data_IF_994576672741
#
_entry.id   IF_994576672741
#
_cell.length_a   1.000
_cell.length_b   1.000
_cell.length_c   1.000
_cell.angle_alpha   90.00
_cell.angle_beta   90.00
_cell.angle_gamma   90.00
#
_symmetry.space_group_name_H-M   'P 1'
#
loop_
_entity.id
_entity.type
_entity.pdbx_description
1 polymer ?
#
# COMPACT_ATOMS: atom_id res chain seq x y z
N UNK A 1 -5.41 14.31 -2.57
CA UNK A 1 -3.99 14.32 -2.38
C UNK A 1 -3.99 13.20 -3.04
N UNK A 2 -2.80 13.21 -4.06
CA UNK A 2 -2.51 11.59 -4.50
C UNK A 2 -1.74 10.68 -3.65
N UNK A 3 -1.43 9.65 -2.90
CA UNK A 3 -0.34 8.94 -2.51
C UNK A 3 -0.42 7.46 -3.15
N UNK A 4 0.80 7.74 -3.45
CA UNK A 4 1.63 6.78 -4.06
C UNK A 4 2.36 5.26 -3.14
N UNK A 5 1.89 3.84 -3.40
CA UNK A 5 2.82 2.95 -2.51
C UNK A 5 2.99 2.35 -3.59
N UNK A 6 4.60 2.63 -3.72
CA UNK A 6 5.48 1.08 -4.32
C UNK A 6 6.05 0.27 -3.76
N UNK A 7 6.04 -1.17 -4.39
CA UNK A 7 6.77 -1.97 -4.02
C UNK A 7 7.97 -1.84 -3.25
N UNK A 8 8.18 -2.66 -2.15
CA UNK A 8 9.71 -2.07 -1.40
C UNK A 8 10.13 -3.23 -2.33
N UNK A 9 11.65 -2.68 -2.67
CA UNK A 9 12.49 -3.46 -3.26
C UNK A 9 13.89 -3.73 -2.58
N UNK A 10 14.21 -3.39 -1.05
CA UNK A 10 14.88 -3.70 -0.91
C UNK A 10 14.94 -5.09 -0.30
N UNK A 11 16.02 -6.36 -0.14
CA UNK A 11 16.47 -7.44 0.21
C UNK A 11 15.86 -7.86 1.48
N UNK A 12 15.55 -9.06 1.95
CA UNK A 12 14.38 -9.34 2.48
C UNK A 12 13.26 -8.27 3.10
N UNK A 13 12.87 -7.26 2.64
CA UNK A 13 12.04 -6.42 2.93
C UNK A 13 10.47 -6.84 2.62
N UNK A 14 9.15 -7.03 3.51
CA UNK A 14 8.07 -7.88 3.58
C UNK A 14 7.08 -6.70 3.92
N UNK A 15 7.68 -5.79 4.44
CA UNK A 15 6.76 -4.51 5.00
C UNK A 15 5.92 -3.89 3.62
N UNK A 16 4.55 -3.02 3.81
CA UNK A 16 4.27 -2.29 2.92
C UNK A 16 3.25 -1.51 3.48
N UNK A 17 4.24 0.48 3.23
CA UNK A 17 3.71 1.74 3.65
C UNK A 17 2.18 1.63 4.12
N UNK A 18 0.84 1.09 3.08
CA UNK A 18 0.43 1.41 3.74
C UNK A 18 -1.05 -0.19 3.86
N UNK A 19 -1.56 -0.81 4.76
CA UNK A 19 -2.63 -1.49 4.79
C UNK A 19 -3.77 -1.35 4.30
N UNK A 20 -4.76 -2.17 3.73
CA UNK A 20 -5.97 -2.22 3.22
C UNK A 20 -6.70 -1.08 4.34
N UNK A 21 -6.93 -1.42 5.74
CA UNK A 21 -7.45 -0.93 6.65
C UNK A 21 -7.37 0.90 6.21
N UNK A 22 -6.12 1.01 6.12
CA UNK A 22 -5.22 2.47 5.92
C UNK A 22 -5.55 3.07 5.01
N UNK A 23 -5.36 2.35 3.78
CA UNK A 23 -5.93 2.34 2.41
C UNK A 23 -7.55 3.18 2.61
N UNK A 24 -8.67 2.39 3.19
CA UNK A 24 -9.54 2.75 3.39
C UNK A 24 -10.29 4.00 4.03
N UNK A 25 -9.38 4.26 5.03
CA UNK A 25 -9.61 5.67 6.35
C UNK A 25 -9.18 6.42 5.02
N UNK A 26 -7.60 6.46 4.09
CA UNK A 26 -7.57 7.81 2.94
C UNK A 26 -8.12 7.65 1.97
N UNK A 27 -9.02 7.26 1.57
CA UNK A 27 -10.18 6.87 0.71
C UNK A 27 -11.07 7.40 0.91
N UNK A 28 -11.48 7.28 2.72
CA UNK A 28 -12.64 7.51 3.13
C UNK A 28 -12.75 9.50 3.59
N UNK A 29 -11.54 9.67 3.82
CA UNK A 29 -10.57 11.27 3.61
C UNK A 29 -10.79 12.20 2.30
N UNK A 30 -11.18 11.45 1.45
CA UNK A 30 -10.86 12.04 -0.15
C UNK A 30 -9.44 12.16 -0.67
N UNK A 31 -8.67 11.58 -0.32
CA UNK A 31 -7.92 10.99 -0.93
C UNK A 31 -7.47 9.93 -1.98
N UNK A 32 -6.70 9.96 -3.00
CA UNK A 32 -6.33 9.08 -3.66
C UNK A 32 -5.55 8.10 -3.63
N UNK A 33 -5.18 7.04 -3.40
CA UNK A 33 -4.33 6.15 -2.64
C UNK A 33 -4.18 5.03 -3.91
N UNK A 34 -2.82 5.33 -4.97
CA UNK A 34 -2.40 4.31 -5.97
C UNK A 34 -1.72 3.06 -4.92
N UNK A 35 -1.84 1.90 -5.48
CA UNK A 35 -0.81 0.73 -5.12
C UNK A 35 -0.06 0.26 -5.86
N UNK A 36 0.66 -0.31 -5.95
CA UNK A 36 2.02 -0.96 -7.46
C UNK A 36 1.18 -2.10 -6.92
N UNK A 37 0.77 -2.80 -7.93
CA UNK A 37 0.51 -4.66 -7.83
C UNK A 37 1.61 -5.45 -7.37
N UNK A 38 1.29 -5.92 -5.83
CA UNK A 38 1.99 -6.87 -5.47
C UNK A 38 2.64 -6.23 -4.09
N UNK A 39 2.42 -5.07 -4.06
CA UNK A 39 3.04 -4.62 -3.05
C UNK A 39 2.92 -5.08 -1.55
N UNK A 40 1.66 -5.56 -1.58
CA UNK A 40 1.27 -5.53 0.19
C UNK A 40 1.51 -7.24 -0.14
N UNK A 41 1.85 -8.64 -0.94
CA UNK A 41 1.95 -9.56 -0.75
C UNK A 41 2.94 -10.14 0.12
N UNK A 42 3.90 -9.48 0.22
CA UNK A 42 5.32 -9.82 0.82
C UNK A 42 4.23 -9.73 2.05
N UNK A 43 3.81 -8.71 2.48
CA UNK A 43 3.06 -7.65 4.03
C UNK A 43 1.92 -8.93 4.19
N UNK A 44 1.70 -10.14 3.69
CA UNK A 44 0.27 -10.60 3.58
C UNK A 44 -1.30 -10.06 3.51
N UNK A 45 -0.67 -8.38 2.58
CA UNK A 45 -1.87 -7.98 2.18
C UNK A 45 -2.41 -7.90 1.19
N UNK A 46 -2.56 -9.14 0.29
CA UNK A 46 -2.66 -9.02 -1.18
C UNK A 46 -3.89 -8.12 -1.76
N UNK A 47 -3.95 -8.30 -3.23
CA UNK A 47 -4.31 -6.55 -3.94
C UNK A 47 -6.19 -6.54 -3.50
#
# INVERSE_FOLDING_TARGET
MNIGVPLETAPGETRVAVTPETAKKLKAQGHTVRVQSGAGVAASAPD
#
